data_IF_671659229754
#
_entry.id   IF_671659229754
#
_cell.length_a   1.000
_cell.length_b   1.000
_cell.length_c   1.000
_cell.angle_alpha   90.00
_cell.angle_beta   90.00
_cell.angle_gamma   90.00
#
_symmetry.space_group_name_H-M   'P 1'
#
loop_
_entity.id
_entity.type
_entity.pdbx_description
1 polymer ?
#
# COMPACT_ATOMS: atom_id res chain seq x y z
N UNK A 1 -11.54 2.61 3.07
CA UNK A 1 -10.08 1.36 2.59
C UNK A 1 -9.37 3.31 2.52
N UNK A 2 -8.31 2.95 2.82
CA UNK A 2 -7.21 3.97 3.28
C UNK A 2 -5.36 3.46 2.46
N UNK A 3 -4.84 4.68 2.14
CA UNK A 3 -3.63 4.10 1.55
C UNK A 3 -2.71 5.63 2.14
N UNK A 4 -2.07 5.16 2.92
CA UNK A 4 -0.85 5.91 3.25
C UNK A 4 0.61 6.03 2.51
N UNK A 5 1.33 7.13 2.43
CA UNK A 5 2.51 6.96 1.27
C UNK A 5 3.42 7.57 2.53
N UNK A 6 4.91 7.10 2.50
CA UNK A 6 5.93 7.44 2.51
C UNK A 6 6.89 8.03 1.69
N UNK A 7 7.33 9.25 1.50
CA UNK A 7 8.09 9.82 0.52
C UNK A 7 9.35 8.68 1.27
N UNK A 8 10.54 9.35 0.10
CA UNK A 8 11.38 8.92 0.55
C UNK A 8 12.79 9.66 0.94
N UNK A 9 12.61 11.11 0.18
CA UNK A 9 13.30 11.88 0.77
C UNK A 9 12.35 13.50 0.42
N UNK A 10 12.04 13.67 1.04
CA UNK A 10 11.34 15.00 0.73
C UNK A 10 11.94 16.36 0.43
N UNK A 11 13.27 16.52 1.17
CA UNK A 11 14.15 17.35 0.52
C UNK A 11 14.26 17.64 -1.13
N UNK A 12 14.41 16.17 -1.51
CA UNK A 12 14.60 15.97 -2.76
C UNK A 12 13.86 16.31 -3.81
N UNK A 13 12.47 16.06 -3.01
CA UNK A 13 11.23 16.31 -3.71
C UNK A 13 11.13 17.95 -3.73
N UNK A 14 11.46 18.79 -2.86
CA UNK A 14 11.52 20.26 -2.39
C UNK A 14 13.02 20.71 -3.41
N UNK A 15 13.66 19.75 -3.98
CA UNK A 15 14.96 20.27 -4.85
C UNK A 15 15.43 20.57 -4.13
N UNK A 16 16.31 20.55 -2.95
CA UNK A 16 17.29 20.97 -1.48
C UNK A 16 18.06 19.89 -1.45
N UNK A 17 18.23 18.97 -2.07
CA UNK A 17 18.85 17.93 -2.06
C UNK A 17 19.04 16.86 -3.40
N UNK A 18 20.36 16.18 -3.88
CA UNK A 18 20.46 15.36 -4.54
C UNK A 18 20.66 13.80 -4.21
N UNK A 19 20.05 13.61 -2.64
CA UNK A 19 20.29 12.22 -2.46
C UNK A 19 19.21 11.42 -2.52
N UNK A 20 18.88 9.71 -2.88
CA UNK A 20 17.55 9.61 -2.25
C UNK A 20 16.47 9.74 -3.35
N UNK A 21 14.90 9.69 -4.02
CA UNK A 21 14.22 9.95 -4.98
C UNK A 21 12.82 10.51 -4.06
N UNK A 22 12.26 11.49 -5.37
CA UNK A 22 11.32 12.28 -5.07
C UNK A 22 9.95 11.33 -4.64
N UNK A 23 10.04 9.60 -5.34
CA UNK A 23 8.79 8.96 -5.05
C UNK A 23 8.61 8.87 -3.71
N UNK A 24 7.55 7.99 -3.51
CA UNK A 24 7.20 7.04 -2.08
C UNK A 24 8.20 5.61 -1.92
N UNK A 25 9.20 5.54 -0.55
CA UNK A 25 9.78 4.67 -0.22
C UNK A 25 8.54 3.49 -0.10
N UNK A 26 7.78 3.67 0.49
CA UNK A 26 6.72 2.66 1.22
C UNK A 26 5.29 3.38 0.95
N UNK A 27 4.11 2.39 1.14
CA UNK A 27 2.92 2.64 0.93
C UNK A 27 2.00 1.76 1.54
N UNK A 28 1.56 1.98 2.73
CA UNK A 28 0.91 1.01 3.50
C UNK A 28 -0.66 1.42 2.88
N UNK A 29 -1.44 0.11 2.61
CA UNK A 29 -2.63 -0.28 2.06
C UNK A 29 -3.60 -0.93 2.88
N UNK A 30 -4.49 -0.26 3.96
CA UNK A 30 -5.44 -0.54 4.52
C UNK A 30 -6.77 -0.63 4.20
N UNK A 31 -7.58 -2.36 4.01
CA UNK A 31 -8.95 -2.74 4.30
C UNK A 31 -9.22 -2.50 5.22
N UNK A 32 -10.17 -2.07 5.53
CA UNK A 32 -11.13 -1.56 6.51
C UNK A 32 -12.75 -2.88 5.79
N UNK A 33 -13.03 -4.02 6.74
CA UNK A 33 -14.52 -4.25 5.55
C UNK A 33 -15.74 -4.88 6.79
N UNK A 34 -16.47 -4.93 6.83
CA UNK A 34 -17.54 -5.05 7.28
C UNK A 34 -18.01 -6.92 6.35
N UNK A 35 -18.31 -7.79 7.01
CA UNK A 35 -18.21 -9.13 6.15
C UNK A 35 -18.78 -10.48 7.11
N UNK A 36 -19.89 -11.06 6.53
CA UNK A 36 -19.86 -12.16 7.19
C UNK A 36 -19.11 -13.60 7.20
N UNK A 37 -17.98 -13.27 5.76
CA UNK A 37 -17.33 -14.26 6.04
C UNK A 37 -16.08 -14.37 6.48
N UNK A 38 -15.35 -15.22 7.18
CA UNK A 38 -14.20 -15.76 8.31
C UNK A 38 -12.88 -14.77 8.12
N UNK A 39 -12.24 -14.53 8.79
CA UNK A 39 -10.93 -13.69 8.67
C UNK A 39 -10.65 -13.78 7.92
N UNK A 40 -9.93 -15.27 7.55
CA UNK A 40 -9.05 -16.34 6.56
C UNK A 40 -9.49 -16.18 5.29
N UNK A 41 -10.82 -16.20 4.95
CA UNK A 41 -10.97 -15.61 3.52
C UNK A 41 -11.30 -14.54 2.99
N UNK A 42 -11.66 -13.87 4.26
CA UNK A 42 -11.13 -12.06 3.92
C UNK A 42 -9.49 -11.83 3.46
N UNK A 43 -9.02 -12.32 4.06
CA UNK A 43 -7.19 -12.33 3.90
C UNK A 43 -7.34 -12.80 2.54
N UNK A 44 -7.69 -14.10 2.20
CA UNK A 44 -7.17 -14.54 0.93
C UNK A 44 -7.85 -13.75 -0.27
N UNK A 45 -8.99 -13.44 -0.14
CA UNK A 45 -9.66 -12.03 -1.45
C UNK A 45 -8.54 -10.80 -1.02
N UNK A 46 -7.90 -10.24 -0.08
CA UNK A 46 -7.34 -9.23 -0.06
C UNK A 46 -5.66 -9.16 -0.52
N UNK A 47 -5.43 -10.08 0.00
CA UNK A 47 -4.33 -11.05 -0.68
C UNK A 47 -4.01 -11.08 -2.16
N UNK A 48 -5.06 -12.50 -3.39
CA UNK A 48 -5.33 -12.22 -4.28
C UNK A 48 -5.43 -10.62 -5.01
N UNK A 49 -5.95 -9.95 -3.97
CA UNK A 49 -6.63 -8.48 -5.09
C UNK A 49 -5.22 -7.86 -5.12
N UNK A 50 -4.46 -7.61 -4.42
CA UNK A 50 -3.06 -7.48 -4.12
C UNK A 50 -2.24 -7.50 -5.23
N UNK A 51 -1.97 -9.25 -5.64
CA UNK A 51 -1.59 -10.28 -6.79
C UNK A 51 -1.95 -9.02 -8.42
N UNK A 52 -3.63 -8.95 -8.10
CA UNK A 52 -3.89 -9.22 -9.88
C UNK A 52 -4.11 -7.12 -9.74
N UNK A 53 -4.13 -6.59 -9.01
CA UNK A 53 -4.65 -4.79 -9.32
C UNK A 53 -3.11 -4.78 -10.36
N UNK A 54 -3.48 -3.90 -10.97
CA UNK A 54 -2.28 -3.14 -12.40
C UNK A 54 -1.97 -2.24 -11.38
N UNK A 55 -2.78 -1.55 -10.85
CA UNK A 55 -2.34 -0.39 -10.30
C UNK A 55 -1.31 -0.64 -9.12
N UNK A 56 -1.33 -1.86 -8.07
CA UNK A 56 -0.55 -2.09 -6.59
C UNK A 56 0.65 -3.22 -7.83
N UNK A 57 0.35 -3.44 -8.72
CA UNK A 57 1.41 -4.25 -10.26
C UNK A 57 2.38 -3.21 -10.27
N UNK A 58 1.96 -2.15 -10.66
CA UNK A 58 3.07 -0.84 -11.07
C UNK A 58 3.40 -0.40 -9.86
N UNK A 59 3.27 -0.13 -8.82
CA UNK A 59 3.69 0.60 -7.57
C UNK A 59 4.86 -0.14 -6.96
N UNK A 60 4.34 -1.31 -6.79
CA UNK A 60 5.38 -2.51 -6.42
C UNK A 60 6.66 -3.17 -6.76
N UNK A 61 6.70 -2.29 -8.19
CA UNK A 61 8.12 -1.99 -8.62
C UNK A 61 9.63 -0.96 -8.05
N UNK A 62 8.59 -0.49 -7.51
CA UNK A 62 9.58 0.62 -6.82
C UNK A 62 8.98 0.98 -6.07
N UNK A 63 8.39 0.46 -4.93
CA UNK A 63 7.25 1.54 -3.95
C UNK A 63 7.05 0.00 -2.93
N UNK A 64 7.86 -0.44 -1.96
CA UNK A 64 7.51 -1.23 -0.58
C UNK A 64 5.33 -0.98 -0.69
N UNK A 65 4.95 -2.10 -1.04
CA UNK A 65 3.66 -2.49 -0.79
C UNK A 65 3.58 -3.11 0.99
N UNK A 66 2.68 -2.20 2.13
CA UNK A 66 2.69 -3.02 3.05
C UNK A 66 0.75 -3.08 3.39
N UNK A 67 0.65 -4.00 2.90
CA UNK A 67 -1.25 -4.73 2.91
C UNK A 67 -1.36 -4.90 4.27
N UNK A 68 -2.54 -4.04 4.95
CA UNK A 68 -3.32 -4.43 5.86
C UNK A 68 -5.04 -4.61 5.95
N UNK A 69 -5.50 -5.33 6.70
CA UNK A 69 -6.73 -5.94 6.33
C UNK A 69 -7.17 -6.10 7.84
N UNK A 70 -8.52 -5.66 8.52
CA UNK A 70 -9.61 -5.87 9.43
C UNK A 70 -10.78 -5.69 8.80
N UNK A 71 -11.25 -6.68 9.84
CA UNK A 71 -12.75 -7.11 10.21
C UNK A 71 -13.27 -6.09 10.74
N UNK A 72 -14.05 -5.19 10.58
CA UNK A 72 -14.81 -4.43 11.65
C UNK A 72 -16.25 -4.33 11.69
N UNK A 73 -17.29 -4.67 12.87
CA UNK A 73 -18.41 -5.09 13.04
C UNK A 73 -19.41 -4.12 12.56
#
# INVERSE_FOLDING_TARGET
>A
MSLEGRIDNILTFLGLSDQGHLGYRETKAKLYVRSPADPKTIQDIWSKTLETSPVGNTLSRNVKIVPEVSVVD
#
